data_IF_309695440933
#
_entry.id   IF_309695440933
#
_cell.length_a   1.000
_cell.length_b   1.000
_cell.length_c   1.000
_cell.angle_alpha   90.00
_cell.angle_beta   90.00
_cell.angle_gamma   90.00
#
_symmetry.space_group_name_H-M   'P 1'
#
loop_
_entity.id
_entity.type
_entity.pdbx_description
1 polymer ?
#
# COMPACT_ATOMS: atom_id res chain seq x y z
N UNK A 1 1.36 5.91 19.08
CA UNK A 1 1.99 5.87 20.23
C UNK A 1 3.50 5.85 19.44
N UNK A 2 4.93 5.33 20.67
CA UNK A 2 6.04 5.21 20.23
C UNK A 2 5.99 3.56 19.63
N UNK A 3 5.16 3.13 20.27
CA UNK A 3 5.44 1.38 20.27
C UNK A 3 4.53 1.06 18.85
N UNK A 4 4.04 1.89 18.29
CA UNK A 4 3.26 1.19 17.06
C UNK A 4 4.01 1.97 15.91
N UNK A 5 4.80 2.83 15.95
CA UNK A 5 5.61 3.25 15.36
C UNK A 5 7.15 2.10 15.28
N UNK A 6 7.06 1.40 16.36
CA UNK A 6 8.31 0.85 16.46
C UNK A 6 8.29 -0.76 15.74
N UNK A 7 7.12 -1.33 15.66
CA UNK A 7 6.28 -2.17 15.00
C UNK A 7 6.99 -2.55 13.68
N UNK A 8 7.41 -1.49 12.89
CA UNK A 8 7.78 -1.32 11.47
C UNK A 8 8.28 -0.05 11.19
N UNK A 9 10.44 -0.66 11.58
CA UNK A 9 11.21 0.34 11.66
C UNK A 9 11.53 0.53 10.38
N UNK A 10 11.23 -0.14 9.58
CA UNK A 10 12.06 -0.14 8.30
C UNK A 10 11.32 0.68 7.15
N UNK A 11 10.15 0.92 7.88
CA UNK A 11 9.23 1.68 6.51
C UNK A 11 9.80 3.22 7.17
N UNK A 12 10.18 3.71 5.87
CA UNK A 12 10.64 5.44 5.97
C UNK A 12 9.19 6.15 6.03
N UNK A 13 9.65 6.55 7.59
CA UNK A 13 8.59 8.27 7.86
C UNK A 13 7.75 9.07 6.68
N UNK A 14 8.70 9.68 5.72
CA UNK A 14 9.10 10.43 4.71
C UNK A 14 8.17 9.85 3.89
N UNK A 15 8.72 8.59 3.05
CA UNK A 15 7.78 7.16 2.19
C UNK A 15 6.70 7.05 2.48
N UNK A 16 6.12 6.64 3.94
CA UNK A 16 5.19 6.42 4.37
C UNK A 16 3.83 7.87 4.17
N UNK A 17 4.35 8.97 4.85
CA UNK A 17 3.67 10.12 4.63
C UNK A 17 2.86 10.34 2.84
N UNK A 18 4.13 9.76 1.95
CA UNK A 18 3.68 10.30 0.78
C UNK A 18 2.82 9.50 0.10
N UNK A 19 2.82 7.96 0.62
CA UNK A 19 1.86 6.94 0.64
C UNK A 19 0.92 7.41 0.94
N UNK A 20 0.34 7.75 2.09
CA UNK A 20 -1.02 7.94 2.57
C UNK A 20 -1.50 9.40 1.85
N UNK A 21 -0.67 10.40 1.23
CA UNK A 21 -1.25 11.51 0.69
C UNK A 21 -1.60 11.27 -0.46
N UNK A 22 -0.78 10.21 -1.06
CA UNK A 22 -0.94 10.00 -2.68
C UNK A 22 -2.34 9.09 -2.49
N UNK A 23 -3.42 8.05 -1.59
CA UNK A 23 -4.32 7.11 -1.51
C UNK A 23 -5.17 8.71 -1.10
N UNK A 24 -5.11 9.47 -0.14
CA UNK A 24 -5.84 10.80 0.09
C UNK A 24 -6.05 11.19 -1.42
N UNK A 25 -5.41 11.69 -2.17
CA UNK A 25 -5.59 12.26 -3.16
C UNK A 25 -5.55 11.56 -4.32
N UNK A 26 -5.71 10.30 -4.49
CA UNK A 26 -6.25 9.92 -5.91
C UNK A 26 -5.19 9.45 -7.36
N UNK A 27 -4.02 10.03 -6.73
CA UNK A 27 -3.36 10.17 -7.31
C UNK A 27 -2.24 8.60 -7.81
N UNK A 28 -1.75 8.81 -9.23
CA UNK A 28 -1.33 7.18 -9.54
C UNK A 28 0.40 7.38 -8.92
N UNK A 29 0.81 6.72 -8.75
CA UNK A 29 2.24 6.68 -8.16
C UNK A 29 3.36 5.53 -8.68
N UNK A 30 4.33 5.52 -8.68
CA UNK A 30 5.40 4.93 -9.57
C UNK A 30 6.67 4.74 -7.98
N UNK A 31 7.32 3.32 -7.92
CA UNK A 31 8.61 3.16 -7.16
C UNK A 31 8.84 1.96 -7.93
N UNK A 32 10.08 1.27 -7.32
CA UNK A 32 10.75 0.14 -7.46
C UNK A 32 10.27 -0.62 -6.16
N UNK A 33 10.43 -1.80 -6.48
CA UNK A 33 9.87 -2.43 -5.32
C UNK A 33 10.76 -3.78 -5.30
N UNK A 34 11.20 -4.61 -4.44
CA UNK A 34 12.02 -4.99 -3.95
C UNK A 34 10.73 -6.58 -3.20
N UNK A 35 11.02 -7.41 -4.04
CA UNK A 35 10.14 -8.61 -4.05
C UNK A 35 10.86 -9.60 -3.16
N UNK A 36 9.93 -10.33 -2.03
CA UNK A 36 10.10 -11.08 -0.91
C UNK A 36 10.56 -12.45 -1.15
N UNK A 37 10.33 -12.93 -2.53
CA UNK A 37 11.17 -14.45 -2.73
C UNK A 37 12.08 -14.32 -3.45
N UNK A 38 12.33 -13.22 -4.49
CA UNK A 38 13.33 -13.26 -5.44
C UNK A 38 14.22 -12.72 -5.16
N UNK A 39 14.57 -11.56 -4.28
CA UNK A 39 15.55 -10.85 -4.34
C UNK A 39 15.71 -9.34 -5.39
N UNK A 40 14.47 -9.64 -6.01
CA UNK A 40 14.71 -8.73 -7.20
C UNK A 40 13.73 -7.76 -7.00
N UNK A 41 14.34 -6.28 -7.87
CA UNK A 41 13.41 -5.47 -7.91
C UNK A 41 12.73 -5.14 -9.12
N UNK A 42 11.79 -4.08 -9.14
CA UNK A 42 11.43 -4.00 -10.36
C UNK A 42 10.23 -3.00 -10.15
N UNK A 43 10.10 -1.99 -11.24
CA UNK A 43 9.26 -0.83 -11.48
C UNK A 43 8.04 -0.91 -11.79
N UNK A 44 7.21 -0.46 -10.32
CA UNK A 44 5.87 -0.38 -10.66
C UNK A 44 4.76 0.73 -10.86
N UNK A 45 3.73 0.92 -11.51
CA UNK A 45 3.00 1.99 -11.38
C UNK A 45 2.05 1.61 -10.90
N UNK A 46 1.05 2.33 -9.59
CA UNK A 46 0.18 1.68 -9.19
C UNK A 46 -1.07 2.76 -9.11
N UNK A 47 -2.32 2.40 -8.60
CA UNK A 47 -3.07 3.54 -8.24
C UNK A 47 -3.92 2.91 -6.72
N UNK A 48 -2.99 3.67 -6.05
CA UNK A 48 -3.26 3.79 -4.88
C UNK A 48 -4.82 3.65 -4.09
N UNK A 49 -5.43 2.53 -3.79
CA UNK A 49 -7.02 2.55 -3.20
C UNK A 49 -6.69 2.52 -1.76
N UNK A 50 -6.07 2.01 -1.11
CA UNK A 50 -6.07 1.94 0.24
C UNK A 50 -4.53 1.78 1.00
N UNK A 51 -4.02 2.14 2.35
CA UNK A 51 -3.15 2.14 3.37
C UNK A 51 -3.37 1.03 4.51
N UNK A 52 -3.37 0.35 4.72
CA UNK A 52 -3.52 -0.66 5.86
C UNK A 52 -2.01 -1.40 6.69
N UNK A 53 -2.28 -1.03 7.73
CA UNK A 53 -1.66 -1.86 9.20
C UNK A 53 -1.59 -3.43 9.30
N UNK A 54 -0.78 -4.16 9.07
CA UNK A 54 -1.23 -5.58 8.70
C UNK A 54 -0.05 -6.28 9.79
N UNK A 55 -0.19 -7.14 10.71
CA UNK A 55 0.67 -7.81 11.48
C UNK A 55 2.23 -6.79 11.55
N UNK A 56 2.08 -5.76 11.98
CA UNK A 56 3.22 -4.89 12.41
C UNK A 56 3.64 -4.51 10.98
N UNK A 57 3.32 -4.45 9.88
CA UNK A 57 3.81 -3.69 8.61
C UNK A 57 2.72 -2.94 8.19
N UNK A 58 3.30 -1.43 7.19
CA UNK A 58 2.36 -0.94 6.27
C UNK A 58 2.49 -1.58 4.96
N UNK A 59 1.40 -1.44 4.51
CA UNK A 59 0.73 -2.05 2.64
C UNK A 59 0.34 -1.34 2.12
N UNK A 60 0.22 -0.66 0.94
CA UNK A 60 -0.73 -0.18 0.11
C UNK A 60 -1.03 -1.20 -0.80
N UNK A 61 -2.60 -1.34 -1.16
CA UNK A 61 -3.66 -1.57 -1.87
C UNK A 61 -3.59 -1.03 -2.86
N UNK A 62 -3.55 -1.78 -3.63
CA UNK A 62 -4.29 -0.89 -5.12
C UNK A 62 -4.30 -1.51 -6.69
N UNK A 63 -4.47 -1.07 -7.72
CA UNK A 63 -4.00 -1.47 -9.00
C UNK A 63 -3.27 -1.34 -9.69
N UNK A 64 -1.95 -2.51 -9.42
CA UNK A 64 -0.90 -2.43 -10.32
C UNK A 64 -1.21 -2.14 -11.62
N UNK A 65 -0.65 -1.44 -12.60
CA UNK A 65 -1.34 -0.69 -13.74
C UNK A 65 -0.67 -2.07 -14.54
N UNK A 66 0.61 -1.91 -14.67
CA UNK A 66 1.15 -2.80 -15.94
C UNK A 66 0.37 -4.29 -15.48
N UNK A 67 -0.37 -4.93 -14.49
CA UNK A 67 -0.55 -6.25 -14.42
C UNK A 67 -2.16 -5.89 -14.53
N UNK A 68 -2.63 -5.42 -14.46
CA UNK A 68 -3.94 -5.25 -14.58
C UNK A 68 -4.64 -5.97 -13.56
N UNK A 69 -4.28 -5.57 -12.38
CA UNK A 69 -4.42 -6.39 -10.69
C UNK A 69 -4.58 -6.25 -9.78
N UNK A 70 -5.35 -6.04 -8.99
CA UNK A 70 -5.36 -5.67 -7.46
C UNK A 70 -3.81 -6.42 -6.71
N UNK A 71 -3.09 -5.15 -6.09
CA UNK A 71 -2.18 -6.16 -5.50
C UNK A 71 -2.00 -5.26 -4.09
N UNK A 72 -1.26 -5.79 -3.31
CA UNK A 72 -0.27 -5.39 -2.21
C UNK A 72 0.77 -5.22 -1.99
N UNK A 73 1.16 -4.31 -1.40
CA UNK A 73 2.62 -4.02 -1.56
C UNK A 73 3.07 -3.18 -0.33
N UNK A 74 4.28 -4.23 0.01
CA UNK A 74 4.98 -3.63 1.66
C UNK A 74 5.45 -2.24 1.62
N UNK A 75 5.11 -1.34 1.92
CA UNK A 75 5.62 0.03 1.64
C UNK A 75 7.19 0.28 2.16
N UNK A 76 7.64 -0.59 3.52
CA UNK A 76 8.85 -0.53 3.52
C UNK A 76 10.00 -1.54 2.58
N UNK A 77 9.40 -2.27 1.77
CA UNK A 77 10.05 -3.06 0.17
C UNK A 77 10.29 -1.79 -1.05
N UNK A 78 9.76 -0.48 -0.79
CA UNK A 78 9.37 0.69 -1.85
C UNK A 78 10.87 1.22 -2.00
N UNK A 79 10.94 1.53 -2.97
CA UNK A 79 12.60 2.85 -3.33
C UNK A 79 12.14 3.76 -4.53
N UNK A 80 12.55 4.47 -4.21
CA UNK A 80 12.42 5.46 -5.57
C UNK A 80 10.83 6.31 -5.59
N UNK A 81 10.28 6.28 -4.31
CA UNK A 81 8.62 6.51 -4.74
C UNK A 81 7.88 7.94 -5.16
N UNK A 82 7.33 8.05 -6.23
CA UNK A 82 6.92 9.15 -6.72
C UNK A 82 5.71 9.77 -6.75
N UNK A 83 5.11 10.47 -6.53
CA UNK A 83 3.23 10.42 -7.02
C UNK A 83 3.19 11.52 -8.20
N UNK A 84 2.11 10.91 -8.98
CA UNK A 84 1.85 11.32 -10.32
C UNK A 84 1.80 13.19 -9.96
N UNK A 85 2.52 14.07 -10.80
CA UNK A 85 2.42 15.71 -10.60
C UNK A 85 1.56 15.91 -11.81
N UNK A 86 1.03 15.32 -12.80
CA UNK A 86 0.58 15.84 -13.65
C UNK A 86 -0.77 16.33 -13.01
N UNK A 87 -1.80 17.62 -13.06
CA UNK A 87 -2.88 17.71 -12.81
C UNK A 87 -3.06 17.48 -11.28
N UNK A 88 -2.49 17.90 -10.31
CA UNK A 88 -1.72 18.00 -9.20
C UNK A 88 -3.29 18.26 -8.56
N UNK A 89 -4.26 18.73 -8.51
CA UNK A 89 -5.52 19.36 -7.76
C UNK A 89 -6.43 18.19 -8.78
N UNK A 90 -6.16 17.47 -9.32
CA UNK A 90 -8.02 16.45 -10.07
C UNK A 90 -6.82 14.77 -9.62
N UNK A 91 -7.68 14.13 -9.19
CA UNK A 91 -7.76 12.56 -9.19
C UNK A 91 -7.37 11.80 -10.11
N UNK A 92 -6.59 11.00 -10.45
CA UNK A 92 -5.99 10.36 -11.77
C UNK A 92 -6.74 8.94 -11.84
N UNK A 93 -7.59 7.73 -10.90
CA UNK A 93 -8.23 7.64 -11.13
C UNK A 93 -9.57 7.60 -9.64
N UNK A 94 -10.80 6.44 -10.33
CA UNK A 94 -11.39 6.51 -9.21
C UNK A 94 -11.56 5.15 -8.34
N UNK A 95 -11.73 4.89 -7.52
CA UNK A 95 -11.86 4.15 -6.47
C UNK A 95 -13.00 2.97 -6.64
N UNK A 96 -12.66 1.74 -6.89
CA UNK A 96 -13.84 1.09 -7.54
C UNK A 96 -14.59 0.72 -6.36
N UNK A 97 -16.43 0.83 -6.67
CA UNK A 97 -17.30 0.61 -5.46
C UNK A 97 -17.26 -0.26 -4.87
N UNK A 98 -16.64 -1.61 -5.13
CA UNK A 98 -16.48 -2.88 -4.64
C UNK A 98 -15.14 -2.95 -3.76
N UNK A 99 -14.42 -1.93 -3.66
CA UNK A 99 -13.37 -2.18 -2.89
C UNK A 99 -13.59 -1.65 -1.57
N UNK A 100 -13.10 -2.78 -0.84
CA UNK A 100 -13.61 -2.60 0.78
C UNK A 100 -12.33 -2.83 1.25
N UNK A 101 -11.51 -1.82 2.06
CA UNK A 101 -10.34 -1.95 2.44
C UNK A 101 -9.89 -2.90 3.25
N UNK A 102 -10.82 -2.96 4.44
CA UNK A 102 -10.87 -4.07 5.67
C UNK A 102 -10.97 -5.75 5.11
N UNK A 103 -12.33 -5.52 4.13
CA UNK A 103 -12.57 -6.62 3.92
C UNK A 103 -10.72 -7.42 2.91
N UNK A 104 -10.69 -6.18 2.02
CA UNK A 104 -9.07 -7.23 1.68
C UNK A 104 -7.87 -7.38 2.08
N UNK A 105 -7.83 -6.37 3.07
CA UNK A 105 -7.26 -6.96 4.05
C UNK A 105 -6.83 -7.89 5.06
N UNK A 106 -8.18 -8.18 5.12
CA UNK A 106 -8.12 -9.76 6.14
C UNK A 106 -8.11 -10.81 5.19
N UNK A 107 -9.13 -10.67 4.08
CA UNK A 107 -8.53 -12.19 3.37
C UNK A 107 -7.43 -12.45 3.13
N UNK A 108 -6.42 -11.18 2.84
CA UNK A 108 -5.08 -11.26 2.26
C UNK A 108 -4.36 -11.87 3.61
N UNK A 109 -4.37 -11.42 4.87
CA UNK A 109 -3.99 -11.84 5.46
C UNK A 109 -4.52 -13.22 6.20
N UNK A 110 -5.36 -13.41 5.99
CA UNK A 110 -6.19 -15.06 6.34
C UNK A 110 -5.09 -15.85 5.15
N UNK A 111 -5.22 -15.41 4.03
CA UNK A 111 -4.59 -16.37 3.04
C UNK A 111 -3.21 -16.16 3.14
N UNK A 112 -2.12 -15.25 3.43
CA UNK A 112 -1.13 -15.71 3.92
C UNK A 112 -0.66 -16.25 4.81
N UNK A 113 -1.12 -16.18 6.07
CA UNK A 113 -0.97 -16.68 7.21
C UNK A 113 -2.00 -18.68 7.30
N UNK A 114 -2.51 -18.44 6.87
CA UNK A 114 -3.67 -19.76 6.86
C UNK A 114 -4.98 -19.42 7.60
N UNK A 115 -4.63 -19.25 8.80
CA UNK A 115 -6.11 -19.89 9.97
C UNK A 115 -5.99 -18.38 10.69
N UNK A 116 -4.79 -17.60 11.00
CA UNK A 116 -4.73 -16.48 11.47
C UNK A 116 -6.06 -15.53 11.28
N UNK A 117 -6.30 -14.83 12.42
CA UNK A 117 -7.17 -13.76 12.19
C UNK A 117 -6.61 -12.82 12.61
N UNK A 118 -7.30 -11.61 11.41
CA UNK A 118 -6.42 -10.25 11.80
C UNK A 118 -6.73 -9.25 12.23
N UNK A 119 -6.72 -9.53 13.64
CA UNK A 119 -7.23 -9.02 14.86
C UNK A 119 -6.66 -7.41 14.80
N UNK A 120 -5.03 -7.31 14.41
CA UNK A 120 -4.61 -6.07 14.65
C UNK A 120 -4.52 -5.08 13.10
N UNK A 121 -5.14 -5.09 12.33
CA UNK A 121 -5.43 -4.75 11.52
C UNK A 121 -6.13 -2.96 11.62
N UNK A 122 -4.82 -2.14 11.13
CA UNK A 122 -5.38 -0.97 11.42
C UNK A 122 -5.60 -0.04 9.70
N UNK A 123 -6.68 0.27 9.74
CA UNK A 123 -7.09 0.48 8.26
C UNK A 123 -7.13 2.45 7.76
N UNK A 124 -6.53 2.83 7.01
CA UNK A 124 -5.98 4.08 6.85
C UNK A 124 -6.52 4.87 5.22
N UNK A 125 -7.29 5.83 5.48
CA UNK A 125 -8.20 6.23 4.17
C UNK A 125 -8.92 7.57 4.61
N UNK A 126 -9.16 8.24 3.02
CA UNK A 126 -9.62 9.35 3.59
C UNK A 126 -10.08 9.62 2.40
#
# INVERSE_FOLDING_TARGET
TSEFIQLDQTTDPDTLDAVADAVRRKKRVTFVYRSMHRDEESSREVEPYGLAFITGHWYLIGRDVGADARRQFRVSRMRGFEVNGSRAQSPDFTVPADFELGAHARSRQAWELGDAEPEDVIVQFT
#
